data_IF_312012357689
#
_entry.id   IF_312012357689
#
_cell.length_a   1.000
_cell.length_b   1.000
_cell.length_c   1.000
_cell.angle_alpha   90.00
_cell.angle_beta   90.00
_cell.angle_gamma   90.00
#
_symmetry.space_group_name_H-M   'P 1'
#
loop_
_entity.id
_entity.type
_entity.pdbx_description
1 polymer ?
#
# COMPACT_ATOMS: atom_id res chain seq x y z
N UNK A 1 23.78 -15.42 -3.21
CA UNK A 1 23.58 -16.33 -4.75
C UNK A 1 22.63 -16.74 -4.99
N UNK A 2 21.42 -16.53 -5.84
CA UNK A 2 19.84 -17.60 -5.40
C UNK A 2 20.36 -18.56 -7.09
N UNK A 3 20.15 -19.61 -6.40
CA UNK A 3 20.26 -20.69 -8.03
C UNK A 3 19.16 -21.54 -7.62
N UNK A 4 18.50 -21.52 -9.06
CA UNK A 4 16.75 -22.47 -9.34
C UNK A 4 17.91 -23.61 -9.77
N UNK A 5 16.66 -24.75 -9.87
CA UNK A 5 16.77 -25.68 -10.95
C UNK A 5 15.10 -26.18 -11.33
N UNK A 6 15.83 -26.19 -12.15
CA UNK A 6 14.41 -26.36 -13.49
C UNK A 6 14.93 -27.58 -14.94
N UNK A 7 13.65 -27.85 -15.75
CA UNK A 7 13.82 -28.52 -16.37
C UNK A 7 14.15 -28.62 -17.82
N UNK A 8 13.87 -26.29 -17.88
CA UNK A 8 14.40 -26.07 -18.82
C UNK A 8 15.11 -24.32 -19.10
N UNK A 9 15.53 -24.24 -19.70
CA UNK A 9 16.43 -22.80 -20.02
C UNK A 9 15.65 -21.52 -19.62
N UNK A 10 14.44 -21.73 -20.14
CA UNK A 10 13.49 -20.76 -20.32
C UNK A 10 13.22 -20.20 -19.12
N UNK A 11 13.28 -21.63 -18.14
CA UNK A 11 11.98 -21.04 -16.88
C UNK A 11 13.23 -20.35 -16.05
N UNK A 12 14.12 -20.50 -16.22
CA UNK A 12 15.45 -20.33 -16.08
C UNK A 12 15.34 -18.70 -16.11
N UNK A 13 15.78 -18.56 -17.79
CA UNK A 13 15.81 -16.93 -17.81
C UNK A 13 14.43 -16.24 -17.10
N UNK A 14 13.52 -16.64 -17.72
CA UNK A 14 12.49 -15.81 -16.97
C UNK A 14 12.60 -15.51 -15.48
N UNK A 15 12.82 -16.85 -14.45
CA UNK A 15 12.71 -16.37 -12.89
C UNK A 15 14.28 -15.30 -12.68
N UNK A 16 15.32 -15.21 -13.52
CA UNK A 16 16.38 -14.45 -12.91
C UNK A 16 16.03 -12.95 -13.78
N UNK A 17 15.35 -13.01 -14.88
CA UNK A 17 15.05 -12.01 -15.75
C UNK A 17 14.42 -11.33 -14.42
N UNK A 18 13.26 -12.12 -14.00
CA UNK A 18 12.00 -10.93 -12.96
C UNK A 18 12.61 -11.18 -11.75
N UNK A 19 13.85 -11.82 -11.20
CA UNK A 19 14.66 -11.18 -9.64
C UNK A 19 15.45 -9.99 -10.36
N UNK A 20 15.95 -9.80 -11.35
CA UNK A 20 16.75 -8.75 -12.06
C UNK A 20 15.87 -7.42 -11.94
N UNK A 21 14.76 -7.35 -12.29
CA UNK A 21 13.91 -6.43 -12.30
C UNK A 21 13.18 -6.20 -11.13
N UNK A 22 12.79 -6.69 -10.36
CA UNK A 22 12.58 -6.63 -8.66
C UNK A 22 13.48 -6.01 -7.83
N UNK A 23 14.92 -5.83 -8.48
CA UNK A 23 15.70 -4.95 -7.62
C UNK A 23 16.52 -3.86 -8.44
N UNK A 24 15.81 -3.71 -9.25
CA UNK A 24 16.50 -2.18 -10.61
C UNK A 24 16.37 -1.13 -9.03
N UNK A 25 15.55 -1.38 -8.22
CA UNK A 25 14.80 -0.24 -7.74
C UNK A 25 14.57 -0.18 -6.20
N UNK A 26 14.49 0.09 -4.71
CA UNK A 26 15.06 1.29 -4.55
C UNK A 26 16.79 1.69 -5.10
N UNK A 27 17.53 2.84 -5.73
CA UNK A 27 18.24 3.33 -6.27
C UNK A 27 19.52 3.90 -4.86
N UNK A 28 20.54 3.73 -4.88
CA UNK A 28 21.60 3.63 -4.08
C UNK A 28 21.52 5.28 -4.38
N UNK A 29 21.20 6.66 -3.37
CA UNK A 29 21.17 7.52 -3.26
C UNK A 29 22.73 8.70 -3.05
N UNK A 30 22.98 7.83 -1.97
CA UNK A 30 24.53 8.20 -1.19
C UNK A 30 25.70 8.07 -2.39
N UNK A 31 26.43 9.28 -1.85
CA UNK A 31 27.92 8.89 -2.45
C UNK A 31 28.93 8.04 -1.61
N UNK A 32 29.94 7.93 -2.12
CA UNK A 32 31.11 6.75 -1.79
C UNK A 32 31.50 7.31 -0.54
N UNK A 33 31.16 8.95 0.06
CA UNK A 33 31.68 9.57 1.40
C UNK A 33 30.55 9.60 1.87
N UNK A 34 29.53 9.13 2.15
CA UNK A 34 28.61 8.45 2.60
C UNK A 34 27.69 10.50 2.56
N UNK A 35 27.67 10.95 2.06
CA UNK A 35 26.68 12.29 1.75
C UNK A 35 25.54 11.99 0.76
N UNK A 36 24.67 12.59 1.16
CA UNK A 36 23.12 12.74 0.64
C UNK A 36 22.32 13.36 0.28
N UNK A 37 21.48 13.91 -0.53
CA UNK A 37 20.40 14.59 -0.28
C UNK A 37 19.01 14.30 0.49
N UNK A 38 18.08 14.55 1.16
CA UNK A 38 17.38 14.33 2.18
C UNK A 38 15.84 15.14 1.34
N UNK A 39 14.60 14.79 2.19
CA UNK A 39 13.56 15.46 2.10
C UNK A 39 13.11 16.41 2.34
N UNK A 40 14.11 17.38 3.06
CA UNK A 40 14.01 18.64 3.42
C UNK A 40 15.03 19.34 2.57
N UNK A 41 15.45 18.63 1.27
CA UNK A 41 16.35 19.50 0.58
C UNK A 41 17.27 19.90 0.48
N UNK A 42 18.52 19.18 2.23
CA UNK A 42 19.66 19.35 2.19
C UNK A 42 20.90 18.38 1.94
N UNK A 43 21.69 18.55 2.27
CA UNK A 43 23.00 17.28 2.10
C UNK A 43 22.87 17.26 3.90
N UNK A 44 22.93 15.77 3.62
CA UNK A 44 23.24 14.92 4.93
C UNK A 44 24.52 14.20 5.14
N UNK A 45 25.00 13.69 5.92
CA UNK A 45 25.81 12.49 6.16
C UNK A 45 25.54 11.34 6.56
N UNK A 46 25.79 10.20 6.52
CA UNK A 46 25.43 8.47 6.98
C UNK A 46 26.35 7.78 6.81
N UNK A 47 26.71 6.80 7.63
CA UNK A 47 27.98 5.75 7.57
C UNK A 47 26.93 4.58 6.33
N UNK A 48 25.65 4.86 6.34
CA UNK A 48 24.61 3.63 6.44
C UNK A 48 24.04 4.01 4.98
N UNK A 49 24.19 3.34 3.72
CA UNK A 49 23.87 3.86 2.49
C UNK A 49 22.52 4.20 2.46
N UNK A 50 22.34 5.61 1.88
CA UNK A 50 20.42 6.23 1.37
C UNK A 50 19.87 5.46 0.18
N UNK A 51 18.76 5.34 0.26
CA UNK A 51 18.06 4.71 -0.91
C UNK A 51 17.19 5.67 -1.47
N UNK A 52 16.92 5.56 -2.62
CA UNK A 52 15.37 6.90 -3.63
C UNK A 52 14.96 5.76 -4.38
N UNK A 53 13.79 6.29 -4.77
CA UNK A 53 12.69 5.89 -5.65
C UNK A 53 12.26 4.48 -4.73
N UNK A 54 11.31 4.96 -3.95
CA UNK A 54 10.21 4.16 -3.11
C UNK A 54 9.07 4.27 -3.78
N UNK A 55 8.43 3.69 -4.26
CA UNK A 55 6.93 3.46 -4.97
C UNK A 55 6.46 2.39 -4.27
N UNK A 56 6.41 2.88 -2.79
CA UNK A 56 6.00 1.84 -1.95
C UNK A 56 4.26 1.19 -2.05
N UNK A 57 3.30 2.28 -2.68
CA UNK A 57 1.94 1.50 -3.37
C UNK A 57 2.58 0.73 -4.15
N UNK A 58 3.30 0.51 -4.90
CA UNK A 58 3.59 -0.51 -5.54
C UNK A 58 4.29 -1.94 -4.79
N UNK A 59 5.59 -1.69 -4.71
CA UNK A 59 6.23 -1.98 -4.10
C UNK A 59 5.96 -2.99 -2.56
N UNK A 60 5.09 -2.51 -1.43
CA UNK A 60 4.49 -2.99 -0.57
C UNK A 60 3.92 -4.99 -0.81
N UNK A 61 3.20 -5.01 -2.04
CA UNK A 61 2.63 -5.63 -2.68
C UNK A 61 3.43 -7.31 -2.24
N UNK A 62 4.81 -7.42 -2.75
CA UNK A 62 5.67 -8.40 -3.11
C UNK A 62 7.68 -8.00 -2.83
N UNK A 63 7.30 -6.87 -3.66
CA UNK A 63 9.14 -6.32 -3.86
C UNK A 63 9.78 -6.43 -2.13
N UNK A 64 9.07 -5.77 -1.04
CA UNK A 64 9.81 -5.94 -0.13
C UNK A 64 9.73 -7.13 0.80
N UNK A 65 8.49 -7.45 0.39
CA UNK A 65 7.97 -8.62 1.53
C UNK A 65 9.36 -9.89 0.67
N UNK A 66 9.60 -10.02 -0.43
CA UNK A 66 10.75 -10.78 -0.76
C UNK A 66 12.15 -9.99 -0.22
N UNK A 67 12.52 -8.99 -0.26
CA UNK A 67 13.81 -8.48 0.18
C UNK A 67 13.87 -8.73 1.27
N UNK A 68 12.49 -8.92 2.63
CA UNK A 68 12.62 -9.64 3.76
C UNK A 68 13.06 -11.18 3.82
N UNK A 69 13.16 -11.68 2.91
CA UNK A 69 13.69 -12.94 2.78
C UNK A 69 15.07 -13.30 2.04
N UNK A 70 15.10 -12.45 1.16
CA UNK A 70 16.43 -12.31 0.67
C UNK A 70 17.51 -11.60 0.43
N UNK A 71 17.35 -10.69 0.85
CA UNK A 71 18.09 -9.12 1.32
C UNK A 71 17.98 -8.89 2.41
N UNK A 72 17.53 -9.37 3.53
CA UNK A 72 17.93 -8.66 4.81
C UNK A 72 18.59 -7.61 5.05
N UNK A 73 19.64 -7.77 4.96
CA UNK A 73 20.53 -6.15 4.88
C UNK A 73 20.38 -5.32 4.01
N UNK A 74 19.88 -5.38 3.23
CA UNK A 74 18.62 -4.24 2.24
C UNK A 74 18.19 -3.42 2.86
N UNK A 75 17.11 -4.29 3.33
CA UNK A 75 15.91 -3.88 4.16
C UNK A 75 16.13 -3.28 5.08
N UNK A 76 17.57 -3.82 6.25
CA UNK A 76 17.87 -2.72 7.19
C UNK A 76 17.96 -1.27 6.53
N UNK A 77 18.91 -0.82 5.77
CA UNK A 77 19.13 0.17 5.72
C UNK A 77 18.24 0.99 4.28
N UNK A 78 17.66 -0.13 4.23
CA UNK A 78 16.30 1.01 3.41
C UNK A 78 15.59 0.98 5.21
N UNK A 79 14.96 0.56 6.04
CA UNK A 79 14.82 1.21 7.46
C UNK A 79 15.69 2.15 7.74
N UNK A 80 16.78 2.65 7.51
CA UNK A 80 17.61 3.36 8.19
C UNK A 80 17.31 4.59 7.38
N UNK A 81 17.21 4.37 5.42
CA UNK A 81 16.53 5.35 4.78
C UNK A 81 15.10 6.55 5.28
N UNK A 82 14.37 5.07 5.60
CA UNK A 82 12.99 5.77 6.13
C UNK A 82 13.13 6.78 7.35
N UNK A 83 14.14 6.12 8.25
CA UNK A 83 14.39 6.87 9.34
C UNK A 83 14.97 8.23 9.03
N UNK A 84 15.62 8.05 8.25
CA UNK A 84 15.99 9.49 7.95
C UNK A 84 15.37 10.43 7.31
N UNK A 85 14.79 9.92 6.66
CA UNK A 85 13.48 10.56 5.86
C UNK A 85 12.88 11.19 7.02
N UNK A 86 12.29 10.49 8.14
CA UNK A 86 11.48 11.35 9.26
C UNK A 86 11.81 12.04 9.43
N UNK A 87 13.17 11.82 9.85
CA UNK A 87 13.95 12.70 10.93
C UNK A 87 14.17 14.12 9.95
N UNK A 88 14.53 13.84 8.89
CA UNK A 88 14.76 15.44 8.10
C UNK A 88 13.34 16.09 7.30
N UNK A 89 12.66 14.90 6.65
CA UNK A 89 11.47 15.69 6.19
C UNK A 89 10.17 15.54 7.24
N UNK A 90 10.27 15.40 8.38
CA UNK A 90 9.20 14.84 9.17
C UNK A 90 8.39 14.10 8.77
N UNK A 91 8.26 13.35 7.90
CA UNK A 91 7.57 12.01 7.78
C UNK A 91 8.12 10.75 7.12
N UNK A 92 7.24 9.69 7.36
CA UNK A 92 7.99 8.71 6.51
C UNK A 92 7.28 8.40 4.84
N UNK A 93 8.25 7.75 4.25
CA UNK A 93 7.97 7.90 2.81
C UNK A 93 6.76 7.51 1.95
N UNK A 94 6.02 7.95 1.16
CA UNK A 94 4.67 7.18 0.67
C UNK A 94 5.22 7.09 -0.74
N UNK A 95 5.74 8.11 -1.41
CA UNK A 95 5.93 8.29 -3.09
C UNK A 95 7.53 8.99 -2.95
N UNK A 96 8.63 8.94 -2.79
CA UNK A 96 9.56 9.27 -2.51
C UNK A 96 10.75 9.12 -4.00
N UNK A 97 11.13 10.15 -4.69
CA UNK A 97 12.07 10.20 -5.76
C UNK A 97 13.37 11.30 -5.38
N UNK A 98 14.54 10.96 -5.34
CA UNK A 98 15.39 11.35 -5.33
C UNK A 98 15.51 12.83 -4.70
N UNK A 99 15.34 11.82 -2.91
CA UNK A 99 15.56 13.20 -2.21
C UNK A 99 14.16 14.72 -2.30
N UNK A 100 12.75 13.67 -2.93
CA UNK A 100 11.84 14.43 -2.70
C UNK A 100 10.65 13.87 -2.57
N UNK A 101 9.48 14.61 -1.72
CA UNK A 101 8.13 14.06 -1.43
C UNK A 101 7.63 14.64 -2.67
N UNK A 102 6.85 13.46 -3.78
CA UNK A 102 6.52 13.83 -5.04
C UNK A 102 5.02 14.16 -5.04
N UNK A 103 4.07 13.42 -3.71
CA UNK A 103 2.82 13.80 -3.73
C UNK A 103 2.23 12.77 -3.95
N UNK A 104 2.61 12.12 -4.78
CA UNK A 104 1.74 10.61 -5.97
C UNK A 104 1.36 9.57 -4.83
N UNK A 105 0.44 8.93 -5.64
CA UNK A 105 -0.08 7.48 -5.10
C UNK A 105 -1.06 7.79 -3.60
N UNK A 106 -1.34 6.40 -3.44
CA UNK A 106 -2.30 6.49 -1.93
C UNK A 106 -1.99 5.73 -0.98
N UNK A 107 -2.45 6.02 0.32
CA UNK A 107 -1.98 4.84 1.14
C UNK A 107 -0.99 5.52 2.07
N UNK A 108 0.15 4.95 3.11
CA UNK A 108 1.07 5.09 3.55
C UNK A 108 2.01 3.83 3.71
N UNK A 109 2.09 3.36 2.82
CA UNK A 109 2.60 1.83 2.44
C UNK A 109 4.01 1.54 2.93
N UNK A 110 4.85 2.86 3.42
CA UNK A 110 5.72 2.29 4.53
C UNK A 110 5.55 1.75 5.79
N UNK A 111 4.24 2.10 6.39
CA UNK A 111 3.99 1.40 7.49
C UNK A 111 3.68 -0.16 7.18
N UNK A 112 3.22 -0.68 6.09
CA UNK A 112 3.28 -2.02 6.22
C UNK A 112 4.70 -2.67 5.94
N UNK A 113 6.09 -2.10 4.85
CA UNK A 113 7.10 -2.44 4.78
C UNK A 113 7.46 -2.67 6.05
N UNK A 114 7.54 -1.65 7.17
CA UNK A 114 8.12 -1.57 8.21
C UNK A 114 7.65 -2.72 9.04
N UNK A 115 5.90 -2.87 9.21
CA UNK A 115 5.84 -3.74 10.18
C UNK A 115 6.07 -5.00 9.73
N UNK A 116 6.32 -5.33 8.13
CA UNK A 116 6.73 -7.22 7.95
C UNK A 116 7.98 -7.33 8.19
N UNK A 117 8.70 -6.12 8.07
CA UNK A 117 10.03 -6.18 8.25
C UNK A 117 10.28 -6.51 9.51
N UNK A 118 9.83 -5.99 10.98
CA UNK A 118 9.28 -6.49 12.26
C UNK A 118 9.19 -7.13 12.72
N UNK A 119 7.95 -8.11 11.79
CA UNK A 119 7.69 -9.65 12.54
C UNK A 119 8.90 -10.51 11.63
N UNK A 120 9.30 -9.90 10.65
CA UNK A 120 10.23 -11.18 9.71
C UNK A 120 11.58 -11.17 10.52
N UNK A 121 11.48 -9.97 11.52
CA UNK A 121 13.49 -10.46 12.34
C UNK A 121 14.29 -9.44 12.00
N UNK A 122 13.69 -8.42 11.06
CA UNK A 122 15.26 -7.85 10.14
C UNK A 122 16.04 -6.79 11.47
N UNK A 123 16.76 -7.03 11.31
CA UNK A 123 17.68 -6.34 12.94
C UNK A 123 17.88 -4.80 11.92
N UNK A 124 16.67 -4.12 13.17
CA UNK A 124 16.97 -2.80 13.12
C UNK A 124 16.59 -2.07 14.73
N UNK A 125 17.68 -1.69 15.12
CA UNK A 125 17.63 -1.01 16.63
C UNK A 125 16.52 -0.17 17.18
N UNK A 126 15.68 0.50 15.98
CA UNK A 126 15.14 2.18 16.30
C UNK A 126 13.75 2.18 15.99
N UNK A 127 13.03 0.87 16.26
CA UNK A 127 11.48 0.45 15.22
C UNK A 127 10.66 1.30 16.16
N UNK A 128 10.97 1.91 17.65
CA UNK A 128 10.36 2.78 18.42
C UNK A 128 9.75 4.14 17.62
N UNK A 129 10.91 4.51 16.78
CA UNK A 129 10.83 5.71 16.31
C UNK A 129 10.43 5.92 15.11
N UNK A 130 10.36 4.79 14.34
CA UNK A 130 9.82 4.31 13.27
C UNK A 130 7.79 4.40 13.57
N UNK A 131 7.83 3.53 14.39
CA UNK A 131 6.38 3.67 14.93
C UNK A 131 5.39 4.62 15.37
N UNK A 132 6.31 5.49 15.91
CA UNK A 132 6.10 7.12 16.28
C UNK A 132 5.74 8.14 15.02
N UNK A 133 6.57 7.55 13.81
CA UNK A 133 6.40 8.26 12.89
C UNK A 133 5.15 7.39 12.02
N UNK A 134 5.01 6.15 12.08
CA UNK A 134 3.86 5.30 11.69
C UNK A 134 2.50 6.03 12.33
N UNK A 135 2.57 6.25 13.64
CA UNK A 135 1.53 6.89 14.16
C UNK A 135 1.40 8.13 13.62
N UNK A 136 2.19 8.75 13.56
CA UNK A 136 1.84 10.46 12.96
C UNK A 136 1.63 10.57 11.40
N UNK A 137 1.85 9.48 10.65
CA UNK A 137 1.55 9.68 9.46
C UNK A 137 -0.03 9.61 8.99
N UNK A 138 -0.19 8.27 9.90
CA UNK A 138 -2.12 8.12 9.71
C UNK A 138 -2.74 8.76 10.79
N UNK A 139 -2.49 10.27 11.31
CA UNK A 139 -3.02 11.03 12.00
C UNK A 139 -3.12 12.71 11.58
N UNK A 140 -2.08 12.63 10.23
CA UNK A 140 -2.48 13.82 9.43
C UNK A 140 -3.86 14.25 9.77
N UNK A 141 -3.59 15.82 9.35
CA UNK A 141 -5.04 16.47 8.67
C UNK A 141 -5.28 16.77 7.29
N UNK A 142 -4.44 16.18 6.81
CA UNK A 142 -4.81 15.65 5.11
C UNK A 142 -5.08 14.65 4.32
N UNK A 143 -5.17 14.68 2.97
CA UNK A 143 -5.65 13.59 2.17
C UNK A 143 -6.46 12.66 2.67
N UNK A 144 -7.35 12.88 3.05
CA UNK A 144 -8.76 12.22 3.52
C UNK A 144 -8.92 11.99 4.84
N UNK A 145 -7.94 11.70 5.51
CA UNK A 145 -7.62 11.28 6.97
C UNK A 145 -8.55 11.90 7.90
N UNK A 146 -9.27 13.37 8.35
CA UNK A 146 -9.90 13.35 8.75
C UNK A 146 -11.33 12.89 8.88
N UNK A 147 -12.26 13.47 7.64
CA UNK A 147 -13.26 12.39 7.29
C UNK A 147 -13.18 11.13 7.46
N UNK A 148 -11.91 9.88 7.51
CA UNK A 148 -11.78 8.85 7.01
C UNK A 148 -11.78 8.76 8.60
N UNK A 149 -11.34 9.23 10.01
CA UNK A 149 -11.28 8.91 11.41
C UNK A 149 -13.01 9.21 11.69
N UNK A 150 -13.49 10.49 11.10
CA UNK A 150 -14.60 10.80 11.72
C UNK A 150 -15.67 9.82 11.17
N UNK A 151 -15.18 9.34 10.35
CA UNK A 151 -17.03 9.11 9.06
C UNK A 151 -17.02 7.55 9.10
N UNK A 152 -15.55 6.85 9.79
CA UNK A 152 -15.22 5.55 9.10
C UNK A 152 -15.21 5.19 7.67
N UNK A 153 -14.98 6.14 6.82
CA UNK A 153 -14.89 5.86 5.61
C UNK A 153 -14.23 7.56 5.05
N UNK A 154 -14.10 7.77 3.94
CA UNK A 154 -13.88 9.01 3.16
C UNK A 154 -15.01 9.14 2.11
N UNK A 155 -15.96 10.02 2.59
CA UNK A 155 -16.98 10.63 1.55
C UNK A 155 -16.03 11.11 0.01
N UNK A 156 -17.04 10.90 -1.14
CA UNK A 156 -16.85 11.14 -2.10
C UNK A 156 -16.59 12.32 -2.75
N UNK A 157 -17.32 13.69 -1.80
CA UNK A 157 -17.07 15.26 -1.80
C UNK A 157 -15.87 15.96 -1.18
N UNK A 158 -15.68 14.70 0.14
CA UNK A 158 -14.62 15.42 0.36
C UNK A 158 -12.77 15.61 0.15
N UNK A 159 -12.99 13.95 -0.65
CA UNK A 159 -11.44 13.93 -1.26
C UNK A 159 -11.90 12.59 -2.23
N UNK A 160 -10.88 13.24 -3.46
CA UNK A 160 -10.40 12.24 -4.32
C UNK A 160 -10.15 10.96 -3.93
N UNK A 161 -10.29 9.78 -4.78
CA UNK A 161 -10.07 8.41 -4.62
C UNK A 161 -10.40 7.82 -3.36
N UNK A 162 -11.58 8.44 -2.83
CA UNK A 162 -12.36 8.29 -1.47
C UNK A 162 -12.57 6.96 -1.01
N UNK A 163 -12.91 5.62 -2.20
CA UNK A 163 -12.78 4.74 -1.72
C UNK A 163 -11.62 3.93 -1.48
N UNK A 164 -10.39 3.93 -2.85
CA UNK A 164 -9.39 3.32 -2.71
C UNK A 164 -8.39 3.86 -1.88
N UNK A 165 -8.37 5.07 -1.22
CA UNK A 165 -8.26 5.36 0.27
C UNK A 165 -8.73 5.12 1.30
N UNK A 166 -9.74 5.30 1.57
CA UNK A 166 -10.52 3.93 2.37
C UNK A 166 -10.20 2.50 2.87
N UNK A 167 -9.93 2.16 1.60
CA UNK A 167 -9.17 0.66 1.47
C UNK A 167 -8.38 0.35 1.90
N UNK A 168 -7.07 1.45 1.21
CA UNK A 168 -5.42 1.32 1.66
C UNK A 168 -5.24 1.64 2.92
N UNK A 169 -5.76 2.89 3.72
CA UNK A 169 -5.99 2.99 5.07
C UNK A 169 -6.00 2.18 5.89
N UNK A 170 -7.67 0.89 5.83
CA UNK A 170 -7.68 0.21 6.70
C UNK A 170 -6.31 -0.59 6.44
N UNK A 171 -5.88 -1.14 5.28
CA UNK A 171 -5.04 -1.85 5.70
C UNK A 171 -3.45 -1.41 6.18
N UNK A 172 -3.21 -0.46 6.15
CA UNK A 172 -2.37 0.38 6.87
C UNK A 172 -2.78 0.43 8.26
N UNK A 173 -3.71 0.82 9.23
CA UNK A 173 -4.19 0.82 10.12
C UNK A 173 -4.03 -0.81 10.62
N UNK A 174 -4.52 -1.55 10.51
CA UNK A 174 -4.10 -2.94 10.57
C UNK A 174 -2.75 -3.26 10.82
N UNK A 175 -1.79 -2.83 9.96
CA UNK A 175 -0.29 -2.62 9.92
C UNK A 175 0.14 -1.94 11.43
N UNK A 176 -0.47 -0.90 11.54
CA UNK A 176 -0.38 -0.28 12.55
C UNK A 176 -0.46 -0.81 14.42
N UNK A 177 -1.96 -1.07 14.49
CA UNK A 177 -2.47 -2.27 15.30
C UNK A 177 -1.75 -3.09 15.32
N UNK A 178 -1.16 -4.33 14.74
CA UNK A 178 0.10 -5.34 14.93
C UNK A 178 1.30 -5.08 15.51
N UNK A 179 1.84 -3.65 14.94
CA UNK A 179 3.27 -2.91 15.65
C UNK A 179 2.81 -2.82 17.13
N UNK A 180 1.28 -1.94 17.32
CA UNK A 180 0.82 -1.37 18.79
C UNK A 180 0.77 -2.06 19.50
N UNK A 181 0.49 -3.81 19.11
CA UNK A 181 0.57 -4.88 20.13
C UNK A 181 1.49 -5.21 20.45
N UNK A 182 2.41 -5.30 19.37
CA UNK A 182 4.09 -6.01 19.53
C UNK A 182 4.92 -5.26 20.47
N UNK A 183 4.90 -4.04 20.63
CA UNK A 183 5.26 -3.13 21.24
C UNK A 183 4.43 -2.15 22.73
N UNK A 184 3.49 -3.35 23.07
CA UNK A 184 2.26 -3.01 24.55
C UNK A 184 1.55 -1.79 24.07
N UNK A 185 1.16 -1.13 23.07
CA UNK A 185 1.38 -0.01 22.88
C UNK A 185 -0.71 -0.21 23.04
N UNK A 186 -1.30 -0.34 24.05
CA UNK A 186 -2.92 -1.07 24.35
C UNK A 186 -4.12 0.12 23.48
N UNK A 187 -3.69 1.21 23.53
CA UNK A 187 -4.42 2.30 23.23
C UNK A 187 -4.80 2.69 22.01
N UNK A 188 -3.21 2.64 21.15
CA UNK A 188 -2.99 2.60 19.83
C UNK A 188 -3.31 1.29 19.11
N UNK A 189 -3.51 0.32 19.48
CA UNK A 189 -4.13 -1.25 19.42
C UNK A 189 -5.44 -1.38 19.27
N UNK A 190 -5.61 -0.66 20.17
CA UNK A 190 -7.17 -0.89 20.00
C UNK A 190 -7.83 0.30 18.98
N UNK A 191 -7.77 1.42 18.92
CA UNK A 191 -8.15 2.93 18.00
C UNK A 191 -7.78 2.00 16.18
N UNK A 192 -6.35 1.61 16.20
CA UNK A 192 -5.87 1.11 14.83
C UNK A 192 -6.47 0.07 14.12
N UNK A 193 -6.69 -0.97 15.47
CA UNK A 193 -7.72 -2.00 14.78
C UNK A 193 -9.42 -1.86 14.88
N UNK A 194 -10.03 -1.11 15.17
CA UNK A 194 -11.46 -0.78 14.99
C UNK A 194 -11.57 0.01 13.32
N UNK A 195 -9.99 0.69 13.55
CA UNK A 195 -10.08 1.90 11.94
C UNK A 195 -9.76 0.60 11.44
N UNK A 196 -9.15 -0.27 11.17
CA UNK A 196 -8.91 -1.41 10.27
C UNK A 196 -10.04 -2.26 9.68
N UNK A 197 -10.82 -1.78 10.33
CA UNK A 197 -12.71 -2.64 10.02
C UNK A 197 -13.33 -1.48 9.18
N UNK A 198 -12.40 -0.02 8.91
CA UNK A 198 -13.78 0.93 8.41
C UNK A 198 -14.00 0.21 6.74
N UNK A 199 -13.06 -0.80 6.01
CA UNK A 199 -13.03 -0.88 4.54
C UNK A 199 -15.03 -1.08 4.41
N UNK A 200 -15.67 -1.76 5.78
CA UNK A 200 -16.66 -2.59 5.52
C UNK A 200 -18.07 -1.12 5.54
N UNK A 201 -17.53 -0.01 5.94
CA UNK A 201 -18.28 1.02 5.66
C UNK A 201 -18.54 1.43 4.06
N UNK A 202 -17.74 0.93 3.07
CA UNK A 202 -17.94 1.02 1.71
C UNK A 202 -18.13 0.03 1.09
N UNK A 203 -18.13 -0.61 1.59
CA UNK A 203 -19.14 -2.01 1.10
C UNK A 203 -20.88 -2.13 0.97
N UNK A 204 -21.26 -2.20 -0.64
CA UNK A 204 -22.86 -2.47 -0.21
C UNK A 204 -23.37 -3.41 -0.55
N UNK A 205 -23.72 -4.41 -0.01
CA UNK A 205 -24.08 -5.38 -0.15
C UNK A 205 -25.65 -6.00 -1.05
N UNK A 206 -26.25 -4.30 -1.72
CA UNK A 206 -27.02 -4.82 -2.52
C UNK A 206 -26.26 -5.13 -3.98
N UNK A 207 -25.31 -4.81 -3.79
CA UNK A 207 -24.33 -4.56 -5.33
C UNK A 207 -23.29 -5.31 -5.32
N UNK A 208 -22.91 -5.86 -3.86
CA UNK A 208 -21.39 -6.87 -4.02
C UNK A 208 -20.37 -6.11 -4.39
N UNK A 209 -20.16 -5.04 -3.98
CA UNK A 209 -18.68 -4.35 -4.51
C UNK A 209 -18.63 -3.03 -3.02
N UNK A 210 -17.44 -2.39 -2.95
CA UNK A 210 -16.66 -1.08 -2.85
C UNK A 210 -17.47 -0.08 -3.69
N UNK A 211 -18.12 0.89 -2.59
CA UNK A 211 -18.65 2.28 -3.64
C UNK A 211 -18.87 3.19 -3.11
N UNK A 212 -18.89 4.38 -3.69
CA UNK A 212 -18.40 5.57 -3.07
C UNK A 212 -20.05 6.22 -2.55
N UNK A 213 -19.42 6.91 -1.07
CA UNK A 213 -20.78 7.53 -0.36
C UNK A 213 -20.80 8.90 -0.55
N UNK A 214 -21.72 9.91 -0.95
CA UNK A 214 -22.01 11.11 -0.76
C UNK A 214 -22.79 11.53 0.30
N UNK A 215 -22.58 12.44 0.76
CA UNK A 215 -23.24 13.01 2.42
C UNK A 215 -23.76 11.61 3.23
N UNK A 216 -23.36 10.46 3.12
CA UNK A 216 -23.98 9.58 4.01
C UNK A 216 -24.62 8.16 3.02
N UNK A 217 -25.42 8.83 1.83
CA UNK A 217 -25.88 8.00 1.00
C UNK A 217 -24.79 7.05 -0.22
N UNK A 218 -25.45 5.88 0.08
CA UNK A 218 -24.54 5.36 -1.62
C UNK A 218 -24.67 6.18 -2.76
N UNK A 219 -24.16 6.43 -3.74
CA UNK A 219 -23.96 6.90 -5.49
C UNK A 219 -25.54 6.33 -6.01
N UNK A 220 -25.76 7.58 -6.19
CA UNK A 220 -26.95 7.15 -7.11
C UNK A 220 -26.57 6.20 -8.23
N UNK A 221 -25.48 7.26 -9.25
CA UNK A 221 -25.03 6.77 -10.20
C UNK A 221 -23.57 5.84 -10.55
N UNK A 222 -23.51 4.36 -10.40
CA UNK A 222 -22.98 3.35 -9.95
C UNK A 222 -22.69 2.52 -11.45
N UNK A 223 -21.51 2.48 -11.89
CA UNK A 223 -20.84 1.12 -12.45
C UNK A 223 -19.79 0.24 -11.81
N UNK A 224 -19.66 -0.80 -11.85
CA UNK A 224 -18.64 -1.29 -11.30
C UNK A 224 -16.78 -1.28 -12.11
N UNK A 225 -17.52 -1.10 -13.52
CA UNK A 225 -16.57 -1.11 -14.91
C UNK A 225 -15.98 0.33 -14.85
N UNK A 226 -16.45 1.15 -14.23
CA UNK A 226 -16.39 2.57 -14.56
C UNK A 226 -15.21 2.96 -13.93
N UNK A 227 -14.19 3.77 -14.54
CA UNK A 227 -12.78 4.01 -14.34
C UNK A 227 -13.22 5.46 -13.81
N UNK A 228 -12.81 6.34 -12.38
CA UNK A 228 -13.57 7.42 -12.39
C UNK A 228 -12.59 8.02 -10.71
N UNK A 229 -12.88 9.29 -10.22
CA UNK A 229 -12.13 10.06 -9.58
C UNK A 229 -12.38 9.07 -7.79
N UNK A 230 -13.22 7.68 -7.77
CA UNK A 230 -13.42 7.49 -6.47
C UNK A 230 -12.31 6.30 -6.47
N UNK A 231 -11.59 5.83 -7.32
CA UNK A 231 -10.69 4.73 -7.40
C UNK A 231 -9.37 4.99 -8.38
N UNK A 232 -8.56 4.66 -7.56
CA UNK A 232 -7.35 5.00 -7.69
C UNK A 232 -6.67 3.61 -9.34
N UNK A 233 -6.67 4.36 -10.39
CA UNK A 233 -5.59 3.84 -11.08
C UNK A 233 -7.14 2.56 -11.60
N UNK A 234 -7.79 2.62 -11.42
CA UNK A 234 -8.78 1.61 -10.89
C UNK A 234 -10.28 1.93 -10.88
N UNK A 235 -11.39 1.02 -11.07
CA UNK A 235 -12.42 0.36 -10.97
C UNK A 235 -13.13 -0.55 -9.63
N UNK A 236 -14.35 -0.24 -9.30
CA UNK A 236 -14.51 -1.18 -8.38
C UNK A 236 -14.99 -2.37 -8.52
N UNK A 237 -14.63 -3.19 -9.62
CA UNK A 237 -14.21 -4.49 -9.60
C UNK A 237 -12.88 -4.74 -9.07
N UNK A 238 -12.08 -4.22 -9.21
CA UNK A 238 -10.53 -4.42 -9.01
C UNK A 238 -10.31 -3.99 -7.72
N UNK A 239 -10.92 -3.12 -7.16
CA UNK A 239 -10.75 -2.53 -5.82
C UNK A 239 -11.72 -3.64 -4.20
N UNK A 240 -13.12 -3.84 -4.56
CA UNK A 240 -13.70 -4.39 -4.12
C UNK A 240 -13.34 -5.69 -3.50
N UNK A 241 -11.70 -6.66 -4.19
CA UNK A 241 -11.28 -7.22 -3.31
C UNK A 241 -9.87 -6.85 -2.95
N UNK A 242 -9.59 -5.91 -2.52
CA UNK A 242 -8.61 -5.24 -1.78
C UNK A 242 -9.05 -5.31 -0.33
N UNK A 243 -8.67 -6.15 0.53
CA UNK A 243 -8.90 -6.49 1.82
C UNK A 243 -8.06 -7.64 2.10
N UNK A 244 -6.68 -7.08 2.28
CA UNK A 244 -5.62 -8.25 2.09
C UNK A 244 -5.26 -8.87 3.86
N UNK A 245 -6.00 -7.66 4.86
CA UNK A 245 -5.91 -7.76 6.05
C UNK A 245 -6.98 -8.90 6.97
N UNK A 246 -8.13 -8.69 6.03
CA UNK A 246 -9.08 -9.56 6.77
C UNK A 246 -10.13 -10.25 5.10
N UNK A 247 -9.44 -11.20 4.93
CA UNK A 247 -9.88 -11.66 3.60
C UNK A 247 -11.34 -12.98 4.34
N UNK A 248 -11.43 -13.07 5.44
CA UNK A 248 -12.46 -13.65 5.77
C UNK A 248 -13.79 -12.65 6.36
N UNK A 249 -13.32 -11.84 6.86
CA UNK A 249 -14.49 -10.64 7.01
C UNK A 249 -14.61 -10.19 5.80
N UNK A 250 -13.78 -10.11 4.22
CA UNK A 250 -14.43 -9.95 3.19
C UNK A 250 -15.25 -11.15 2.49
N UNK A 251 -15.09 -12.39 2.77
CA UNK A 251 -15.67 -13.64 2.34
C UNK A 251 -17.19 -13.14 3.26
N UNK A 252 -16.59 -13.17 4.83
CA UNK A 252 -18.78 -12.66 5.17
C UNK A 252 -19.52 -11.68 4.75
N UNK A 253 -18.88 -10.06 4.21
CA UNK A 253 -19.79 -9.70 3.65
C UNK A 253 -20.13 -10.00 2.22
N UNK A 254 -19.70 -10.57 1.42
CA UNK A 254 -20.81 -11.26 0.27
C UNK A 254 -21.59 -12.70 0.47
N UNK A 255 -21.37 -12.84 1.50
CA UNK A 255 -22.82 -13.96 2.17
C UNK A 255 -22.12 -15.09 2.22
N UNK A 256 -20.83 -15.21 2.22
CA UNK A 256 -20.07 -16.91 2.75
C UNK A 256 -19.40 -17.06 1.41
N UNK A 257 -18.19 -18.12 1.46
CA UNK A 257 -17.38 -18.59 0.46
C UNK A 257 -18.11 -18.78 -1.25
N UNK A 258 -19.23 -19.14 -1.01
CA UNK A 258 -19.66 -19.76 -2.27
C UNK A 258 -20.07 -18.44 -3.16
N UNK A 259 -20.33 -17.40 -2.28
CA UNK A 259 -21.27 -16.01 -3.23
C UNK A 259 -19.92 -15.51 -3.23
N UNK A 260 -19.06 -15.61 -2.72
CA UNK A 260 -17.56 -14.77 -2.84
C UNK A 260 -16.87 -15.39 -4.06
N UNK A 261 -16.42 -16.53 -3.89
CA UNK A 261 -15.98 -17.70 -5.09
C UNK A 261 -16.78 -17.60 -6.44
N UNK A 262 -18.31 -17.11 -6.62
CA UNK A 262 -18.84 -16.96 -7.69
C UNK A 262 -18.49 -15.27 -8.25
N UNK A 263 -18.33 -14.45 -7.50
CA UNK A 263 -17.52 -12.53 -7.85
C UNK A 263 -16.60 -12.88 -8.34
N UNK A 264 -15.75 -13.34 -7.83
CA UNK A 264 -14.18 -13.62 -7.97
C UNK A 264 -14.11 -14.30 -9.70
N UNK A 265 -14.94 -15.35 -9.80
CA UNK A 265 -14.74 -15.74 -11.58
C UNK A 265 -16.08 -14.87 -12.12
N UNK A 266 -16.72 -14.30 -11.36
CA UNK A 266 -17.52 -13.15 -12.51
C UNK A 266 -16.04 -12.25 -12.99
N UNK A 267 -15.25 -11.97 -11.86
CA UNK A 267 -14.13 -10.47 -12.34
C UNK A 267 -13.65 -11.86 -13.31
N UNK A 268 -12.67 -12.64 -13.57
CA UNK A 268 -11.97 -13.42 -13.93
C UNK A 268 -12.81 -13.87 -15.06
N UNK A 269 -14.14 -14.02 -15.57
CA UNK A 269 -14.51 -14.26 -16.63
C UNK A 269 -15.72 -13.14 -17.40
N UNK A 270 -15.46 -11.71 -17.20
CA UNK A 270 -16.20 -10.71 -17.25
C UNK A 270 -15.70 -10.55 -18.91
N UNK A 271 -17.09 -10.17 -19.55
CA UNK A 271 -16.64 -9.60 -21.04
C UNK A 271 -16.23 -8.09 -21.17
N UNK A 272 -16.60 -7.37 -20.11
CA UNK A 272 -17.33 -6.29 -19.79
C UNK A 272 -16.20 -5.42 -20.07
N UNK A 273 -16.43 -4.07 -20.85
CA UNK A 273 -15.32 -3.41 -21.35
C UNK A 273 -15.22 -2.20 -19.87
N UNK A 274 -14.39 -1.37 -20.23
CA UNK A 274 -14.09 -0.62 -18.87
C UNK A 274 -14.76 0.16 -19.57
N UNK A 275 -15.51 1.76 -18.66
CA UNK A 275 -16.37 2.56 -18.80
C UNK A 275 -15.56 3.94 -18.66
N UNK A 276 -16.06 5.08 -18.46
CA UNK A 276 -15.98 6.06 -17.70
C UNK A 276 -14.45 6.78 -18.29
N UNK A 277 -13.70 7.05 -17.33
CA UNK A 277 -12.21 7.85 -17.94
C UNK A 277 -11.32 7.43 -18.71
N UNK A 278 -10.63 7.48 -19.61
CA UNK A 278 -9.60 7.02 -20.31
C UNK A 278 -8.24 7.34 -19.80
N UNK A 279 -8.01 6.49 -19.22
CA UNK A 279 -6.34 6.19 -18.28
C UNK A 279 -5.76 4.95 -19.73
N UNK A 280 -4.33 6.04 -19.92
CA UNK A 280 -3.32 4.74 -20.33
C UNK A 280 -3.18 3.64 -19.65
N UNK A 281 -2.75 3.50 -18.37
CA UNK A 281 -2.36 2.62 -17.32
C UNK A 281 -3.40 1.43 -17.15
N UNK A 282 -4.69 1.95 -17.21
CA UNK A 282 -5.90 0.95 -17.39
C UNK A 282 -6.34 0.01 -18.58
N UNK A 283 -5.84 -1.24 -18.52
CA UNK A 283 -6.26 -1.67 -19.81
C UNK A 283 -7.43 -3.03 -20.06
N UNK A 284 -7.90 -3.29 -18.72
CA UNK A 284 -8.94 -4.10 -18.56
C UNK A 284 -9.44 -4.33 -17.27
N UNK A 285 -10.35 -5.13 -16.74
CA UNK A 285 -10.84 -5.44 -15.28
C UNK A 285 -9.48 -5.66 -14.18
N UNK A 286 -9.27 -6.63 -14.88
CA UNK A 286 -8.23 -7.31 -14.00
C UNK A 286 -6.76 -6.68 -13.97
N UNK A 287 -6.39 -6.13 -14.98
CA UNK A 287 -5.07 -5.47 -14.86
C UNK A 287 -5.37 -4.10 -14.87
N UNK A 288 -4.75 -3.44 -13.52
CA UNK A 288 -4.71 -2.39 -13.12
C UNK A 288 -3.82 -1.14 -13.98
N UNK A 289 -2.63 -1.39 -13.73
CA UNK A 289 -1.53 -0.75 -14.07
C UNK A 289 -0.19 -1.70 -14.38
N UNK A 290 0.75 -1.22 -14.84
CA UNK A 290 2.20 -1.89 -15.41
C UNK A 290 2.82 -2.15 -14.33
N UNK A 291 2.48 -2.05 -12.98
CA UNK A 291 3.10 -2.06 -11.72
C UNK A 291 2.08 -3.70 -10.85
N UNK A 292 1.19 -3.72 -11.49
CA UNK A 292 0.20 -4.96 -11.10
C UNK A 292 0.17 -5.97 -12.00
N UNK A 293 1.25 -6.35 -12.95
CA UNK A 293 0.77 -7.27 -13.30
C UNK A 293 2.04 -8.35 -13.47
#
# INVERSE_FOLDING_TARGET
KINIKSSTDSVKTIFYTSLYHSIIAPNLISDVNGLYRSTDLKIHKDSIPNYTVFSLWDTFRATHPLYNLIFRKKTAQFLNTFQNQLRNGGQLPIWELAGNYTGCMIGYHSVSVITDAYFKGIPFSNYPELYDGMLSIANRSKLGIPPYKRFGYIPSHSESESVSKTLEYAYNDWCISKMALALSDTLNYLDFNERAQFYKNVFNNKTGFMQPKYNGNWSPSFSPSEVNFNYTEANSWQYSFFVPHDISGLINLHGGSALFNQKLNELFNSSSTIEGRKQADITGLIAVSYTHL
#
